data_IF_405351062161
#
_entry.id   IF_405351062161
#
_cell.length_a   1.000
_cell.length_b   1.000
_cell.length_c   1.000
_cell.angle_alpha   90.00
_cell.angle_beta   90.00
_cell.angle_gamma   90.00
#
_symmetry.space_group_name_H-M   'P 1'
#
loop_
_entity.id
_entity.type
_entity.pdbx_description
1 polymer ?
#
# COMPACT_ATOMS: atom_id res chain seq x y z
N UNK A 1 -54.26 -6.37 -25.78
CA UNK A 1 -53.34 -6.13 -24.54
C UNK A 1 -52.38 -6.74 -24.03
N UNK A 2 -51.22 -6.27 -24.72
CA UNK A 2 -49.99 -7.28 -24.64
C UNK A 2 -48.29 -6.16 -24.71
N UNK A 3 -48.77 -5.42 -23.89
CA UNK A 3 -47.57 -4.72 -23.68
C UNK A 3 -46.68 -3.55 -22.45
N UNK A 4 -47.79 -3.73 -21.62
CA UNK A 4 -47.98 -3.39 -20.12
C UNK A 4 -46.87 -4.40 -19.09
N UNK A 5 -46.96 -5.75 -19.86
CA UNK A 5 -46.03 -6.97 -18.69
C UNK A 5 -44.36 -6.77 -19.00
N UNK A 6 -44.01 -6.67 -20.45
CA UNK A 6 -42.39 -6.34 -20.79
C UNK A 6 -42.08 -5.37 -19.95
N UNK A 7 -42.82 -3.82 -19.54
CA UNK A 7 -41.60 -2.61 -18.67
C UNK A 7 -41.79 -3.02 -17.11
N UNK A 8 -42.35 -3.70 -16.69
CA UNK A 8 -42.35 -4.14 -15.27
C UNK A 8 -41.35 -4.88 -15.00
N UNK A 9 -40.79 -6.02 -15.94
CA UNK A 9 -39.65 -6.93 -15.93
C UNK A 9 -38.42 -6.27 -15.81
N UNK A 10 -38.15 -4.81 -15.72
CA UNK A 10 -37.16 -4.20 -16.46
C UNK A 10 -36.17 -3.42 -15.30
N UNK A 11 -37.55 -3.75 -14.26
CA UNK A 11 -37.23 -2.46 -12.86
C UNK A 11 -36.63 -3.14 -11.65
N UNK A 12 -36.57 -4.46 -11.88
CA UNK A 12 -35.67 -5.87 -11.00
C UNK A 12 -34.56 -6.24 -11.43
N UNK A 13 -33.50 -5.78 -12.25
CA UNK A 13 -32.77 -5.69 -12.68
C UNK A 13 -31.43 -5.06 -11.24
N UNK A 14 -31.25 -5.79 -10.44
CA UNK A 14 -30.01 -5.06 -9.67
C UNK A 14 -29.42 -4.37 -10.22
N UNK A 15 -29.27 -2.95 -10.32
CA UNK A 15 -28.03 -2.62 -11.16
C UNK A 15 -27.23 -2.46 -10.13
N UNK A 16 -26.07 -3.23 -10.78
CA UNK A 16 -24.48 -3.05 -9.99
C UNK A 16 -24.36 -2.30 -9.46
N UNK A 17 -24.96 -1.96 -7.92
CA UNK A 17 -24.04 -1.35 -6.99
C UNK A 17 -22.75 -1.47 -7.32
N UNK A 18 -22.19 -0.70 -7.59
CA UNK A 18 -20.97 -0.82 -8.10
C UNK A 18 -20.31 -0.72 -6.63
N UNK A 19 -19.95 -1.94 -6.09
CA UNK A 19 -19.46 -1.76 -4.56
C UNK A 19 -18.59 -1.03 -4.39
N UNK A 20 -18.69 -0.10 -3.23
CA UNK A 20 -18.41 1.02 -3.17
C UNK A 20 -16.72 0.56 -2.30
N UNK A 21 -15.90 0.48 -3.05
CA UNK A 21 -14.89 0.12 -2.62
C UNK A 21 -13.82 1.42 -1.97
N UNK A 22 -13.52 0.77 -0.78
CA UNK A 22 -12.83 1.85 0.52
C UNK A 22 -11.17 2.19 0.04
N UNK A 23 -10.49 3.19 0.55
CA UNK A 23 -9.51 3.29 0.25
C UNK A 23 -8.61 2.77 1.26
N UNK A 24 -7.64 1.71 1.38
CA UNK A 24 -6.09 1.54 2.62
C UNK A 24 -5.61 2.25 2.15
N UNK A 25 -4.86 2.78 3.37
CA UNK A 25 -3.18 3.75 3.28
C UNK A 25 -2.76 2.77 4.48
N UNK A 26 -1.23 2.80 3.92
CA UNK A 26 -0.13 2.08 4.28
C UNK A 26 0.74 2.77 5.27
N UNK A 27 1.00 2.76 6.44
CA UNK A 27 2.06 3.52 7.54
C UNK A 27 3.34 3.61 6.39
N UNK A 28 3.81 4.61 6.42
CA UNK A 28 5.97 4.12 5.96
C UNK A 28 6.08 3.52 6.91
N UNK A 29 6.27 2.94 8.09
CA UNK A 29 6.42 2.15 9.20
C UNK A 29 6.15 0.68 8.57
N UNK A 30 4.58 0.73 8.46
CA UNK A 30 4.47 -1.02 7.95
C UNK A 30 4.80 -1.43 6.35
N UNK A 31 5.49 -0.86 5.72
CA UNK A 31 6.37 -0.82 4.92
C UNK A 31 7.78 -1.97 4.95
N UNK A 32 8.19 -1.52 6.36
CA UNK A 32 8.99 -2.36 6.28
C UNK A 32 9.04 -3.12 7.50
N UNK A 33 7.72 -2.79 8.51
CA UNK A 33 7.97 -3.76 9.10
C UNK A 33 7.07 -5.02 8.33
N UNK A 34 6.71 -5.54 7.74
CA UNK A 34 6.04 -6.60 7.16
C UNK A 34 7.26 -7.21 6.12
N UNK A 35 7.70 -6.34 5.71
CA UNK A 35 8.88 -6.64 4.42
C UNK A 35 10.28 -7.45 5.24
N UNK A 36 10.55 -8.38 3.98
CA UNK A 36 12.17 -8.79 4.81
C UNK A 36 12.93 -8.13 4.10
N UNK A 37 12.96 -7.54 3.07
CA UNK A 37 13.90 -6.59 2.66
C UNK A 37 12.90 -5.12 2.44
N UNK A 38 13.38 -4.22 2.00
CA UNK A 38 13.63 -3.07 1.84
C UNK A 38 14.68 -1.93 1.03
N UNK A 39 14.66 -1.45 0.02
CA UNK A 39 15.78 -1.03 -0.55
C UNK A 39 15.24 0.56 -1.65
N UNK A 40 16.27 1.02 -1.09
CA UNK A 40 15.55 2.48 -2.17
C UNK A 40 16.29 2.50 -3.38
N UNK A 41 16.24 2.75 -4.36
CA UNK A 41 16.35 2.85 -6.12
C UNK A 41 15.65 3.24 -7.00
N UNK A 42 16.05 2.52 -8.21
CA UNK A 42 15.35 2.43 -9.26
C UNK A 42 15.34 1.01 -10.34
N UNK A 43 14.47 1.38 -10.72
CA UNK A 43 14.51 -0.13 -12.18
C UNK A 43 14.99 0.44 -13.47
N UNK A 44 16.11 0.19 -13.91
CA UNK A 44 17.12 -0.23 -14.83
C UNK A 44 16.72 -0.71 -15.93
N UNK A 45 16.08 -2.24 -15.83
CA UNK A 45 15.91 -2.86 -17.11
C UNK A 45 14.40 -3.11 -16.41
N UNK A 46 13.77 -3.63 -17.78
CA UNK A 46 12.45 -4.37 -17.14
C UNK A 46 11.91 -4.50 -18.75
N UNK A 47 11.83 -6.36 -18.83
CA UNK A 47 11.75 -6.98 -20.36
C UNK A 47 10.81 -8.43 -20.00
N UNK A 48 10.24 -8.59 -20.54
CA UNK A 48 9.36 -9.92 -20.94
C UNK A 48 10.39 -10.73 -21.02
N UNK A 49 9.76 -12.14 -20.56
CA UNK A 49 11.18 -13.17 -20.62
C UNK A 49 9.92 -14.46 -20.74
N UNK A 50 10.68 -15.45 -21.29
CA UNK A 50 10.12 -16.67 -20.49
C UNK A 50 10.59 -17.34 -19.03
N UNK A 51 9.97 -18.14 -18.37
CA UNK A 51 10.37 -18.86 -17.27
C UNK A 51 10.20 -19.90 -17.31
N UNK A 52 11.30 -21.03 -17.76
CA UNK A 52 11.14 -22.60 -17.61
C UNK A 52 10.56 -23.22 -16.71
N UNK A 53 10.67 -22.56 -15.08
CA UNK A 53 10.32 -23.47 -13.90
C UNK A 53 8.57 -23.29 -13.94
N UNK A 54 8.19 -24.61 -12.94
CA UNK A 54 7.41 -24.42 -12.51
C UNK A 54 6.46 -23.42 -11.76
N UNK A 55 5.12 -22.53 -11.81
CA UNK A 55 4.72 -21.32 -11.56
C UNK A 55 3.53 -22.00 -10.84
N UNK A 56 3.16 -21.44 -9.23
CA UNK A 56 2.00 -21.13 -9.20
C UNK A 56 1.06 -20.75 -9.75
N UNK A 57 -0.48 -21.04 -8.71
CA UNK A 57 -1.55 -20.54 -9.42
C UNK A 57 -1.75 -19.10 -9.71
N UNK A 58 -1.24 -18.23 -8.48
CA UNK A 58 -1.38 -16.81 -8.72
C UNK A 58 -0.73 -16.36 -9.42
N UNK A 59 0.81 -16.94 -9.93
CA UNK A 59 2.17 -16.67 -10.61
C UNK A 59 1.43 -16.37 -12.11
N UNK A 60 0.75 -17.58 -12.19
CA UNK A 60 -0.25 -18.27 -13.63
C UNK A 60 -0.71 -16.56 -14.19
N UNK A 61 -1.34 -16.33 -13.23
CA UNK A 61 -2.66 -14.67 -13.97
C UNK A 61 -1.93 -13.32 -14.67
N UNK A 62 -0.31 -13.82 -14.77
CA UNK A 62 0.83 -12.27 -15.37
C UNK A 62 1.39 -13.43 -16.15
N UNK A 63 2.42 -12.17 -16.77
CA UNK A 63 3.06 -12.32 -17.89
C UNK A 63 5.17 -12.15 -17.11
N UNK A 64 5.70 -13.44 -17.14
CA UNK A 64 6.84 -13.22 -16.52
C UNK A 64 7.87 -11.80 -17.29
N UNK A 65 7.75 -10.76 -16.30
CA UNK A 65 9.38 -10.20 -16.40
C UNK A 65 10.37 -10.33 -16.09
N UNK A 66 11.50 -10.04 -16.50
CA UNK A 66 12.76 -9.74 -15.74
C UNK A 66 12.76 -8.34 -15.40
N UNK A 67 13.05 -7.87 -14.65
CA UNK A 67 13.28 -6.50 -13.87
C UNK A 67 14.45 -6.25 -12.86
N UNK A 68 15.23 -5.71 -13.62
CA UNK A 68 17.10 -5.60 -12.69
C UNK A 68 16.56 -3.88 -12.07
N UNK A 69 16.83 -4.35 -10.80
CA UNK A 69 16.33 -2.83 -10.02
C UNK A 69 18.05 -2.58 -9.08
N UNK A 70 18.91 -1.66 -9.80
CA UNK A 70 19.65 -0.36 -9.21
C UNK A 70 19.50 0.06 -7.47
N UNK A 71 20.11 -0.66 -6.69
CA UNK A 71 19.82 -0.06 -4.88
C UNK A 71 20.86 1.01 -5.12
N UNK A 72 20.60 1.92 -4.66
CA UNK A 72 21.32 3.30 -4.09
C UNK A 72 21.27 2.89 -2.48
N UNK A 73 20.23 2.07 -2.16
CA UNK A 73 20.32 1.94 -0.25
C UNK A 73 19.92 0.89 0.05
N UNK A 74 20.26 -0.09 1.04
CA UNK A 74 19.55 -0.81 1.45
C UNK A 74 18.89 -0.66 3.03
N UNK A 75 18.12 -0.43 3.20
CA UNK A 75 17.03 -0.31 4.52
C UNK A 75 17.25 -1.50 5.65
N UNK A 76 16.90 -2.34 4.92
CA UNK A 76 16.59 -4.18 5.45
C UNK A 76 16.83 -4.13 4.09
N UNK A 77 17.52 -6.11 4.91
CA UNK A 77 18.00 -6.90 3.74
C UNK A 77 19.57 -6.85 4.10
N UNK A 78 20.09 -7.95 3.17
CA UNK A 78 21.35 -7.67 2.94
C UNK A 78 22.40 -6.51 1.73
N UNK A 79 23.36 -6.21 1.96
CA UNK A 79 23.64 -4.68 1.20
C UNK A 79 23.97 -5.50 -0.18
N UNK A 80 23.08 -5.11 -1.47
CA UNK A 80 23.34 -5.26 -2.96
C UNK A 80 23.48 -4.01 -3.54
N UNK A 81 24.14 -3.92 -4.53
CA UNK A 81 24.07 -2.70 -5.45
C UNK A 81 23.16 -3.37 -6.65
N UNK A 82 22.63 -4.13 -6.77
CA UNK A 82 21.73 -5.08 -7.99
C UNK A 82 21.01 -6.08 -7.00
N UNK A 83 19.46 -5.75 -7.38
CA UNK A 83 18.02 -6.61 -7.70
C UNK A 83 17.71 -7.34 -8.83
N UNK A 84 18.19 -8.30 -9.01
CA UNK A 84 17.13 -9.02 -10.05
C UNK A 84 16.21 -10.05 -10.14
N UNK A 85 15.31 -9.74 -10.12
CA UNK A 85 13.86 -9.93 -10.22
C UNK A 85 13.48 -10.74 -11.68
N UNK A 86 12.59 -11.94 -11.31
CA UNK A 86 11.48 -12.26 -12.33
C UNK A 86 9.55 -12.15 -11.53
N UNK A 87 9.42 -11.17 -12.38
CA UNK A 87 8.28 -11.08 -11.72
C UNK A 87 6.68 -11.42 -12.28
N UNK A 88 5.53 -11.84 -11.89
CA UNK A 88 4.96 -12.37 -12.70
C UNK A 88 3.50 -10.85 -12.80
N UNK A 89 3.55 -9.95 -13.89
CA UNK A 89 2.80 -8.67 -14.26
C UNK A 89 1.65 -8.86 -15.07
N UNK A 90 0.49 -8.05 -14.41
CA UNK A 90 -1.01 -7.85 -15.48
C UNK A 90 -0.42 -6.79 -16.23
N UNK A 91 -0.01 -5.65 -15.80
CA UNK A 91 -0.07 -4.52 -16.22
C UNK A 91 1.83 -4.02 -16.09
N UNK A 92 2.12 -3.48 -16.79
CA UNK A 92 4.00 -3.26 -16.81
C UNK A 92 3.74 -1.53 -17.03
N UNK A 93 2.57 -1.12 -17.94
CA UNK A 93 2.63 0.42 -18.22
C UNK A 93 3.35 1.52 -16.62
N UNK A 94 3.22 1.22 -15.65
CA UNK A 94 4.16 2.20 -14.41
C UNK A 94 4.89 1.94 -14.26
N UNK A 95 5.50 0.51 -14.54
CA UNK A 95 6.48 0.50 -14.64
C UNK A 95 8.19 0.36 -15.42
N UNK A 96 7.03 0.46 -16.45
CA UNK A 96 7.83 1.05 -17.96
C UNK A 96 7.88 2.48 -17.82
N UNK A 97 7.16 3.41 -17.39
CA UNK A 97 6.83 4.59 -16.97
C UNK A 97 8.14 4.93 -16.34
N UNK A 98 8.52 4.18 -14.65
CA UNK A 98 8.80 4.54 -13.60
C UNK A 98 10.25 4.56 -13.99
N UNK A 99 10.61 3.78 -14.73
CA UNK A 99 11.85 2.95 -15.36
C UNK A 99 12.59 3.96 -16.48
N UNK A 100 11.49 4.59 -17.32
CA UNK A 100 11.99 5.59 -18.54
C UNK A 100 12.02 6.81 -18.03
N UNK A 101 11.88 7.54 -16.97
CA UNK A 101 11.96 8.42 -16.25
C UNK A 101 12.67 8.62 -15.24
N UNK A 102 13.57 7.09 -14.77
CA UNK A 102 14.25 7.10 -13.95
C UNK A 102 13.81 7.38 -11.92
N UNK A 103 12.26 7.16 -12.03
CA UNK A 103 11.88 7.21 -10.47
C UNK A 103 12.28 6.50 -9.46
N UNK A 104 12.80 7.25 -8.73
CA UNK A 104 13.38 6.86 -7.19
C UNK A 104 11.96 5.64 -6.40
N UNK A 105 12.27 4.71 -6.17
CA UNK A 105 11.07 4.01 -5.92
C UNK A 105 11.71 3.50 -4.06
N UNK A 106 10.79 3.01 -3.24
CA UNK A 106 11.10 2.45 -2.04
C UNK A 106 9.94 1.14 -2.41
N UNK A 107 11.18 0.04 -3.03
CA UNK A 107 10.99 -1.29 -2.96
C UNK A 107 11.11 -2.00 -1.32
N UNK A 108 9.97 -2.76 -0.93
CA UNK A 108 10.11 -3.65 -0.25
C UNK A 108 8.91 -5.07 -0.87
N UNK A 109 9.84 -5.97 -0.09
CA UNK A 109 9.33 -7.32 -0.10
C UNK A 109 8.83 -8.62 0.74
N UNK A 110 8.10 -9.13 0.66
CA UNK A 110 7.74 -9.95 1.68
C UNK A 110 6.48 -10.82 1.50
N UNK A 111 6.14 -11.84 2.15
CA UNK A 111 4.51 -12.72 2.44
C UNK A 111 3.00 -12.19 2.90
N UNK A 112 3.79 -11.06 3.49
CA UNK A 112 2.02 -9.84 3.45
C UNK A 112 2.17 -9.23 2.42
N UNK A 113 0.79 -9.32 2.11
CA UNK A 113 -0.03 -8.96 0.98
C UNK A 113 -0.69 -7.31 1.37
N UNK A 114 -0.11 -6.35 1.11
CA UNK A 114 -0.02 -5.01 1.32
C UNK A 114 -1.05 -4.59 0.37
N UNK A 115 -2.21 -5.11 0.00
CA UNK A 115 -3.61 -4.86 -0.87
C UNK A 115 -4.26 -3.27 -0.73
N UNK A 116 -3.60 -2.37 -1.58
CA UNK A 116 -5.13 -1.63 -1.54
C UNK A 116 -4.73 -0.38 -2.82
N UNK A 117 -3.31 -0.48 -3.10
CA UNK A 117 -2.87 0.70 -3.64
C UNK A 117 -1.72 0.44 -4.40
N UNK A 118 -1.22 0.65 -5.57
CA UNK A 118 -0.06 0.72 -6.06
C UNK A 118 -0.15 -1.01 -6.59
N UNK A 119 -0.72 -2.10 -5.89
CA UNK A 119 -1.22 -3.55 -6.18
C UNK A 119 0.55 -4.40 -6.18
N UNK A 120 0.89 -5.13 -5.09
CA UNK A 120 1.98 -6.33 -4.69
C UNK A 120 2.19 -6.53 -6.62
N UNK A 121 3.28 -7.23 -7.05
CA UNK A 121 3.78 -7.52 -7.96
C UNK A 121 4.33 -8.85 -7.51
N UNK A 122 3.54 -10.30 -7.82
CA UNK A 122 4.22 -11.32 -7.55
C UNK A 122 5.69 -11.79 -8.01
N UNK A 123 6.14 -12.31 -6.99
CA UNK A 123 7.09 -12.90 -7.26
C UNK A 123 7.26 -13.82 -7.86
N UNK A 124 8.56 -14.30 -9.09
CA UNK A 124 8.60 -15.65 -9.73
C UNK A 124 10.09 -15.96 -8.82
N UNK A 125 11.21 -14.75 -8.91
CA UNK A 125 12.56 -15.46 -8.87
C UNK A 125 13.17 -14.12 -8.20
N UNK A 126 14.22 -14.61 -7.49
CA UNK A 126 15.20 -13.48 -7.06
C UNK A 126 16.45 -13.84 -7.23
N UNK A 127 17.51 -13.24 -7.55
CA UNK A 127 18.85 -13.53 -7.93
C UNK A 127 18.98 -14.93 -8.78
N UNK A 128 18.01 -15.28 -9.44
CA UNK A 128 18.13 -16.69 -10.44
C UNK A 128 17.34 -17.59 -9.47
N UNK A 129 17.18 -17.61 -8.43
CA UNK A 129 16.31 -18.51 -6.92
C UNK A 129 15.00 -18.32 -7.34
N UNK A 130 14.14 -19.26 -7.21
CA UNK A 130 12.59 -19.00 -7.25
C UNK A 130 11.64 -18.72 -5.83
N UNK A 131 11.11 -17.93 -5.74
CA UNK A 131 10.64 -16.90 -4.59
C UNK A 131 10.23 -18.42 -3.96
N UNK A 132 9.26 -17.46 -2.91
CA UNK A 132 7.97 -18.52 -1.97
C UNK A 132 7.01 -17.80 -3.08
N UNK A 133 5.94 -19.05 -2.43
CA UNK A 133 4.69 -19.03 -2.95
C UNK A 133 3.97 -17.48 -2.88
N UNK A 134 4.06 -17.24 -1.71
CA UNK A 134 3.59 -15.75 -1.27
C UNK A 134 4.71 -14.73 -1.35
N UNK A 135 5.19 -14.77 -2.20
CA UNK A 135 6.06 -13.48 -1.80
C UNK A 135 5.99 -12.70 -3.07
N UNK A 136 5.36 -11.28 -2.35
CA UNK A 136 5.17 -9.96 -2.95
C UNK A 136 6.30 -9.00 -2.91
N UNK A 137 6.31 -8.02 -3.97
CA UNK A 137 7.13 -6.61 -4.44
C UNK A 137 6.35 -5.88 -4.06
N UNK A 138 6.24 -4.82 -3.18
CA UNK A 138 5.72 -3.35 -3.19
C UNK A 138 6.31 -2.34 -4.07
N UNK A 139 5.79 -1.71 -4.47
CA UNK A 139 6.87 -0.15 -4.89
C UNK A 139 5.97 0.82 -4.95
N UNK A 140 6.73 2.03 -3.90
CA UNK A 140 6.51 3.04 -3.64
C UNK A 140 7.44 3.97 -3.77
N UNK A 141 6.66 5.02 -5.01
CA UNK A 141 7.41 6.56 -5.08
C UNK A 141 7.14 7.79 -3.85
N UNK A 142 8.77 8.26 -3.47
CA UNK A 142 9.08 8.95 -2.51
C UNK A 142 8.87 10.56 -2.75
N UNK A 143 8.49 10.66 -3.94
CA UNK A 143 8.29 11.81 -4.56
C UNK A 143 7.17 12.37 -5.68
N UNK A 144 6.66 13.19 -6.04
CA UNK A 144 6.07 13.30 -7.16
C UNK A 144 6.53 13.14 -7.85
N UNK A 145 5.88 12.44 -9.48
CA UNK A 145 6.68 12.14 -10.57
C UNK A 145 5.92 13.76 -11.54
N UNK A 146 7.12 14.10 -11.78
CA UNK A 146 7.21 15.18 -12.77
C UNK A 146 5.47 14.88 -13.96
N UNK A 147 4.54 15.42 -14.47
CA UNK A 147 3.34 15.54 -15.56
C UNK A 147 3.82 16.09 -16.36
N UNK A 148 3.91 15.58 -17.66
CA UNK A 148 4.29 15.85 -18.93
C UNK A 148 3.24 16.59 -19.70
N UNK A 149 3.28 17.36 -21.07
CA UNK A 149 2.24 17.63 -21.09
C UNK A 149 1.47 17.03 -22.66
N UNK A 150 2.30 15.98 -22.58
CA UNK A 150 1.77 14.81 -23.72
C UNK A 150 0.43 14.05 -22.88
N UNK A 151 -0.37 13.87 -23.76
CA UNK A 151 -1.49 13.00 -23.27
C UNK A 151 -1.62 11.87 -22.81
N UNK A 152 -1.17 11.07 -23.39
CA UNK A 152 -0.88 9.37 -22.87
C UNK A 152 0.26 9.15 -21.42
N UNK A 153 1.43 9.94 -21.48
CA UNK A 153 2.02 9.85 -20.18
C UNK A 153 1.69 10.60 -19.20
N UNK A 154 0.91 11.94 -19.47
CA UNK A 154 -0.06 12.41 -18.63
C UNK A 154 -0.70 12.04 -18.04
N UNK A 155 -1.39 10.87 -18.40
CA UNK A 155 -2.09 10.31 -17.68
C UNK A 155 -1.83 9.15 -16.61
N UNK A 156 -0.76 8.71 -17.28
CA UNK A 156 0.10 7.40 -16.48
C UNK A 156 1.18 7.96 -15.80
N UNK A 157 1.41 9.33 -15.26
CA UNK A 157 1.82 10.35 -14.28
C UNK A 157 1.02 11.04 -13.17
N UNK A 158 0.06 11.23 -13.83
CA UNK A 158 -1.16 11.78 -13.35
C UNK A 158 -2.11 10.01 -11.91
N UNK A 159 -2.12 9.14 -13.05
CA UNK A 159 -2.53 7.62 -12.16
C UNK A 159 -1.01 8.06 -11.30
N UNK A 160 -0.12 7.47 -11.45
CA UNK A 160 1.25 7.19 -10.88
C UNK A 160 0.69 7.91 -9.34
N UNK A 161 0.71 9.55 -9.52
CA UNK A 161 0.50 10.39 -7.97
C UNK A 161 -0.70 10.33 -7.62
N UNK A 162 -1.85 9.93 -8.12
CA UNK A 162 -2.89 9.32 -7.77
C UNK A 162 -2.76 8.20 -6.87
N UNK A 163 -1.89 6.64 -7.58
CA UNK A 163 -1.90 5.80 -6.73
C UNK A 163 -1.19 5.81 -5.82
N UNK A 164 -0.31 6.48 -5.86
CA UNK A 164 0.72 6.76 -4.59
C UNK A 164 0.72 7.59 -3.71
N UNK A 165 -0.47 8.22 -3.55
CA UNK A 165 -0.87 9.50 -2.46
C UNK A 165 -0.22 10.78 -2.84
N UNK A 166 0.36 11.23 -4.18
CA UNK A 166 1.16 12.43 -4.31
C UNK A 166 2.77 12.08 -3.45
N UNK A 167 2.86 11.14 -2.58
CA UNK A 167 4.65 10.67 -2.08
C UNK A 167 3.64 11.32 -0.74
N UNK A 168 2.96 11.25 0.29
CA UNK A 168 2.11 11.17 1.30
C UNK A 168 1.75 9.96 2.05
N UNK A 169 2.09 9.74 3.22
CA UNK A 169 2.25 8.38 3.51
C UNK A 169 1.77 9.03 5.59
N UNK A 170 0.23 8.09 5.93
CA UNK A 170 0.39 7.65 7.23
C UNK A 170 1.87 7.48 7.74
N UNK A 171 1.79 7.79 9.45
CA UNK A 171 2.49 7.48 10.21
C UNK A 171 2.05 6.22 11.25
N UNK A 172 2.73 5.60 12.20
CA UNK A 172 2.57 4.73 13.29
C UNK A 172 0.94 6.18 14.46
N UNK A 173 2.06 7.39 14.29
CA UNK A 173 1.25 7.72 15.13
C UNK A 173 -0.29 9.05 14.60
N UNK A 174 -0.45 8.30 13.67
CA UNK A 174 -1.74 8.61 12.54
C UNK A 174 -0.96 10.34 12.00
N UNK A 175 0.36 11.32 12.20
CA UNK A 175 0.46 11.39 11.30
C UNK A 175 0.88 11.74 9.57
N UNK A 176 0.55 12.73 8.91
CA UNK A 176 1.18 12.55 7.69
C UNK A 176 2.84 12.96 7.18
N UNK A 177 3.54 11.85 6.88
CA UNK A 177 5.08 12.18 6.59
C UNK A 177 4.48 12.87 4.87
N UNK A 178 5.49 13.95 4.63
CA UNK A 178 5.04 14.30 3.00
C UNK A 178 6.61 14.12 2.71
N UNK A 179 7.15 13.97 1.55
CA UNK A 179 7.87 13.71 0.32
C UNK A 179 9.33 12.97 1.20
N UNK A 180 10.50 12.88 0.41
CA UNK A 180 11.24 11.53 0.37
C UNK A 180 11.83 11.81 2.08
N UNK A 181 12.23 12.96 2.28
CA UNK A 181 13.22 12.92 3.41
C UNK A 181 12.26 12.46 5.09
N UNK A 182 11.56 12.60 4.50
CA UNK A 182 10.06 12.52 5.87
C UNK A 182 10.07 10.89 5.99
N UNK A 183 9.75 10.81 5.13
CA UNK A 183 9.44 8.73 4.64
C UNK A 183 10.46 8.88 4.98
N UNK A 184 11.58 8.63 4.44
CA UNK A 184 12.63 7.76 4.56
C UNK A 184 13.21 7.71 5.67
N UNK A 185 12.93 8.95 6.87
CA UNK A 185 13.70 8.93 8.36
C UNK A 185 12.72 8.25 8.89
N UNK A 186 10.97 7.89 8.79
CA UNK A 186 10.24 7.12 9.65
C UNK A 186 10.89 5.66 8.93
N UNK A 187 10.92 5.03 7.79
CA UNK A 187 11.33 4.03 7.34
C UNK A 187 12.24 3.39 8.07
N UNK A 188 13.33 4.69 8.00
CA UNK A 188 14.74 3.69 8.59
C UNK A 188 14.82 3.77 9.88
N UNK A 189 14.31 4.57 10.92
CA UNK A 189 14.30 4.64 11.98
C UNK A 189 13.37 3.34 12.34
N UNK A 190 12.35 3.33 11.86
CA UNK A 190 11.84 2.09 12.17
C UNK A 190 12.66 0.39 11.72
N UNK A 191 13.07 0.61 10.91
CA UNK A 191 13.64 -0.77 10.22
C UNK A 191 15.03 -1.06 11.35
N UNK A 192 15.79 0.35 12.08
CA UNK A 192 16.82 0.11 13.10
C UNK A 192 16.45 -0.63 14.41
N UNK A 193 15.45 -0.42 14.47
CA UNK A 193 14.26 -0.88 15.41
C UNK A 193 13.50 -2.44 15.60
N UNK A 194 13.26 -2.64 14.63
CA UNK A 194 12.75 -3.86 14.29
C UNK A 194 13.53 -4.39 12.94
N UNK A 195 13.91 -5.73 13.60
CA UNK A 195 14.72 -7.04 12.45
C UNK A 195 13.89 -7.60 11.84
N UNK A 196 12.98 -8.23 12.62
CA UNK A 196 11.78 -9.32 12.07
C UNK A 196 10.53 -8.51 11.62
N UNK A 197 9.93 -9.30 10.54
CA UNK A 197 8.33 -9.04 10.13
C UNK A 197 7.82 -8.77 11.44
N UNK A 198 6.86 -8.25 11.12
CA UNK A 198 5.60 -7.84 12.01
C UNK A 198 4.48 -8.35 11.39
N UNK A 199 3.22 -8.67 11.95
CA UNK A 199 2.27 -8.72 11.79
C UNK A 199 1.33 -7.37 11.69
N UNK A 200 0.36 -7.30 11.10
CA UNK A 200 -0.13 -5.99 10.91
C UNK A 200 -1.61 -5.67 11.07
N UNK A 201 -2.13 -4.34 11.36
CA UNK A 201 -3.91 -4.77 11.70
C UNK A 201 -4.45 -3.08 11.36
N UNK A 202 -5.64 -3.05 10.73
CA UNK A 202 -6.00 -2.14 10.37
C UNK A 202 -6.70 -1.17 11.12
N UNK A 203 -7.04 0.05 10.81
CA UNK A 203 -7.86 0.77 11.78
C UNK A 203 -8.81 1.91 10.51
N UNK A 204 -10.05 1.25 11.05
CA UNK A 204 -10.70 2.18 10.29
C UNK A 204 -10.68 3.74 10.31
N UNK A 205 -10.85 4.95 9.73
CA UNK A 205 -11.01 6.56 10.09
C UNK A 205 -12.05 6.79 8.83
N UNK A 206 -12.48 8.05 9.45
CA UNK A 206 -13.09 9.27 8.93
C UNK A 206 -12.74 9.12 7.34
N UNK A 207 -13.53 9.41 6.43
CA UNK A 207 -13.06 9.71 5.15
C UNK A 207 -12.12 11.09 5.14
N UNK A 208 -12.90 12.15 5.75
CA UNK A 208 -12.25 13.52 5.54
C UNK A 208 -10.85 13.64 6.36
N UNK A 209 -10.31 12.24 6.71
CA UNK A 209 -8.86 12.33 7.54
C UNK A 209 -8.22 11.13 6.82
N UNK A 210 -8.61 10.07 5.93
CA UNK A 210 -7.85 9.94 4.37
C UNK A 210 -7.64 10.97 3.43
N UNK A 211 -8.56 11.79 3.43
CA UNK A 211 -7.68 12.80 1.87
C UNK A 211 -6.57 13.95 3.04
N UNK A 212 -6.53 13.68 4.08
CA UNK A 212 -4.97 14.35 4.70
C UNK A 212 -4.53 13.84 3.10
N UNK A 213 -4.42 12.37 2.94
CA UNK A 213 -3.23 11.02 2.18
C UNK A 213 -3.41 11.70 0.69
N UNK A 214 -4.67 11.04 0.75
CA UNK A 214 -4.95 10.87 -0.86
C UNK A 214 -6.81 10.65 -0.65
N UNK A 215 -6.83 10.30 -1.93
CA UNK A 215 -9.32 9.98 -2.38
C UNK A 215 -9.19 8.62 -1.69
N UNK A 216 -10.24 9.09 -0.34
CA UNK A 216 -10.54 7.38 0.08
C UNK A 216 -11.53 6.81 -0.85
N UNK A 217 -12.08 7.51 -1.62
CA UNK A 217 -13.50 6.96 -2.59
C UNK A 217 -14.30 6.66 -1.76
N UNK A 218 -14.79 6.06 -0.84
CA UNK A 218 -15.81 5.52 0.25
C UNK A 218 -15.85 5.29 1.54
N UNK A 219 -14.65 4.00 1.90
CA UNK A 219 -14.76 4.67 3.06
C UNK A 219 -13.09 4.25 3.37
N UNK A 220 -12.17 4.96 4.39
CA UNK A 220 -10.86 4.70 4.49
C UNK A 220 -10.55 3.92 6.30
N UNK A 221 -9.03 3.47 5.47
CA UNK A 221 -8.24 2.67 6.60
C UNK A 221 -6.98 2.46 6.59
N UNK A 222 -6.31 2.54 7.82
CA UNK A 222 -5.34 2.50 7.99
C UNK A 222 -4.16 1.47 8.43
N UNK A 223 -3.41 1.02 7.63
CA UNK A 223 -2.42 -0.71 8.09
C UNK A 223 -1.22 0.12 8.71
N UNK A 224 -1.27 -0.63 9.48
CA UNK A 224 -0.42 -0.21 11.18
C UNK A 224 0.59 -1.57 10.93
N UNK A 225 1.70 -1.99 11.86
CA UNK A 225 2.23 -2.81 12.50
C UNK A 225 1.67 -2.97 13.68
N UNK A 226 1.64 -4.04 14.01
CA UNK A 226 1.68 -4.47 15.33
C UNK A 226 2.45 -4.54 15.98
N UNK A 227 2.88 -3.37 16.84
CA UNK A 227 3.89 -2.79 17.81
C UNK A 227 3.56 -2.29 19.31
N UNK A 228 4.96 -2.11 19.73
CA UNK A 228 4.23 -1.29 21.29
C UNK A 228 3.90 0.25 20.89
N UNK A 229 4.90 1.08 20.04
CA UNK A 229 4.43 2.41 19.32
C UNK A 229 2.84 2.49 18.67
N UNK A 230 2.78 1.43 18.38
CA UNK A 230 1.18 1.94 17.81
C UNK A 230 0.01 1.23 18.79
N UNK A 231 0.57 0.22 19.71
CA UNK A 231 -0.26 0.04 20.53
C UNK A 231 -0.57 1.54 21.66
N UNK A 232 0.40 2.11 21.37
CA UNK A 232 0.39 3.60 23.01
C UNK A 232 -0.29 4.30 22.43
N UNK A 233 -0.44 4.45 20.42
CA UNK A 233 -1.42 5.63 20.09
C UNK A 233 -2.55 4.83 20.16
N UNK A 234 -2.95 3.91 19.48
CA UNK A 234 -4.33 3.25 19.70
C UNK A 234 -4.93 3.41 20.59
N UNK A 235 -4.55 3.12 21.93
CA UNK A 235 -5.28 3.25 23.63
C UNK A 235 -4.97 4.77 23.99
N UNK A 236 -4.04 5.70 23.21
CA UNK A 236 -4.55 7.07 23.44
C UNK A 236 -5.54 7.86 22.32
N UNK A 237 -5.76 7.04 21.13
CA UNK A 237 -7.06 7.70 20.46
C UNK A 237 -8.54 6.93 20.96
N UNK A 238 -8.51 6.00 21.21
CA UNK A 238 -9.12 5.22 22.45
C UNK A 238 -9.99 6.07 23.50
N UNK A 239 -9.23 6.47 24.33
CA UNK A 239 -9.45 7.30 25.33
C UNK A 239 -9.69 8.90 24.79
N UNK A 240 -9.00 8.95 24.00
CA UNK A 240 -9.39 11.07 23.48
C UNK A 240 -9.51 10.59 21.18
N UNK A 241 -10.33 10.52 20.93
CA UNK A 241 -10.84 10.22 20.19
C UNK A 241 -10.88 11.76 18.89
N UNK A 242 -10.55 12.57 20.19
CA UNK A 242 -9.93 13.81 19.62
C UNK A 242 -9.10 14.24 18.59
N UNK A 243 -8.17 13.61 19.34
CA UNK A 243 -6.47 12.89 18.58
C UNK A 243 -6.64 12.95 16.76
N UNK A 244 -8.14 12.59 16.78
CA UNK A 244 -7.94 12.34 15.28
C UNK A 244 -9.06 13.42 15.12
N UNK A 245 -10.14 13.67 15.76
CA UNK A 245 -11.44 14.35 15.20
C UNK A 245 -10.69 16.06 14.71
N UNK A 246 -9.71 16.51 15.77
CA UNK A 246 -9.96 18.25 15.84
C UNK A 246 -8.86 18.44 14.33
N UNK A 247 -8.71 17.65 13.83
CA UNK A 247 -7.87 17.41 12.67
C UNK A 247 -8.53 17.50 10.87
N UNK A 248 -10.19 17.26 11.35
CA UNK A 248 -11.21 16.94 10.02
C UNK A 248 -12.23 18.17 10.00
N UNK A 249 -12.99 18.26 9.16
CA UNK A 249 -13.85 18.56 9.24
C UNK A 249 -15.38 17.78 8.74
N UNK A 250 -15.88 16.69 10.10
CA UNK A 250 -16.89 15.83 9.77
C UNK A 250 -18.21 16.29 9.73
N UNK A 251 -18.86 16.24 8.89
CA UNK A 251 -20.29 15.91 8.72
C UNK A 251 -20.80 15.63 9.79
N UNK A 252 -20.46 14.74 10.26
CA UNK A 252 -20.97 13.93 11.56
C UNK A 252 -20.60 13.32 12.52
N UNK A 253 -20.16 14.66 13.22
CA UNK A 253 -19.11 14.51 14.13
C UNK A 253 -18.95 13.08 15.18
N UNK A 254 -20.27 13.22 16.25
CA UNK A 254 -20.63 12.28 16.72
C UNK A 254 -20.50 10.75 16.72
N UNK A 255 -21.32 10.18 15.37
CA UNK A 255 -21.37 9.14 14.46
C UNK A 255 -19.18 8.72 14.27
N UNK A 256 -18.97 9.85 13.68
CA UNK A 256 -17.32 9.42 13.33
C UNK A 256 -16.51 9.10 14.40
N UNK A 257 -16.63 9.80 15.76
CA UNK A 257 -16.09 10.22 16.66
C UNK A 257 -16.80 8.44 17.54
N UNK A 258 -17.99 7.86 17.62
CA UNK A 258 -17.80 6.37 18.06
C UNK A 258 -17.45 5.33 16.77
N UNK A 259 -17.49 5.63 15.72
CA UNK A 259 -17.05 4.78 14.88
C UNK A 259 -15.16 4.78 15.53
N UNK A 260 -15.15 5.96 15.09
CA UNK A 260 -12.97 5.52 15.41
C UNK A 260 -12.90 5.10 16.51
N UNK A 261 -13.81 5.05 17.41
CA UNK A 261 -13.18 4.46 19.00
C UNK A 261 -13.61 2.65 19.15
N UNK A 262 -14.75 2.52 17.88
CA UNK A 262 -15.18 1.10 17.84
C UNK A 262 -13.90 0.21 16.99
N UNK A 263 -13.58 1.04 15.92
CA UNK A 263 -12.66 0.62 15.18
C UNK A 263 -11.36 0.42 16.01
N UNK A 264 -11.11 1.61 16.64
CA UNK A 264 -9.54 1.41 17.45
C UNK A 264 -9.52 -0.01 18.64
N UNK A 265 -10.54 0.35 19.27
CA UNK A 265 -10.87 -0.74 20.00
C UNK A 265 -10.45 -2.44 19.42
N UNK A 266 -11.55 -2.42 18.00
CA UNK A 266 -11.12 -3.59 17.36
C UNK A 266 -9.83 -4.09 16.96
N UNK A 267 -8.86 -3.09 16.40
CA UNK A 267 -7.88 -3.14 16.71
C UNK A 267 -6.93 -2.66 17.34
N UNK A 268 -7.40 -2.68 18.76
CA UNK A 268 -6.82 -2.98 20.01
C UNK A 268 -6.69 -4.67 20.22
N UNK A 269 -7.57 -5.60 19.84
CA UNK A 269 -7.94 -6.75 20.19
C UNK A 269 -6.57 -7.45 19.45
N UNK A 270 -6.54 -7.23 18.31
CA UNK A 270 -5.02 -7.78 17.72
C UNK A 270 -3.88 -7.59 18.23
N UNK A 271 -3.51 -6.94 19.32
CA UNK A 271 -2.46 -6.95 20.02
C UNK A 271 -2.17 -8.14 21.34
N UNK A 272 -1.25 -8.79 20.99
CA UNK A 272 -1.19 -9.86 22.47
C UNK A 272 -1.35 -8.99 23.73
N UNK A 273 -2.16 -10.19 24.08
CA UNK A 273 -2.44 -10.01 25.77
C UNK A 273 -1.02 -9.82 26.72
N UNK A 274 -0.66 -8.83 26.97
CA UNK A 274 0.58 -8.82 28.24
C UNK A 274 0.95 -9.61 29.17
N UNK A 275 1.22 -11.19 28.97
CA UNK A 275 1.29 -12.06 29.91
C UNK A 275 1.80 -11.32 30.93
N UNK A 276 0.35 -11.49 31.93
CA UNK A 276 0.66 -10.89 33.75
C UNK A 276 1.93 -11.60 34.34
N UNK A 277 2.98 -10.79 33.97
CA UNK A 277 3.99 -10.79 35.54
C UNK A 277 3.20 -10.73 36.85
#
# INVERSE_FOLDING_TARGET
MRLTALTLLLIFLPLPVFAQTGREFIAAETYVATSRIVYLGKIVELKETTYGGPLTEIQKFGKPYRMVFAVDEAIRGEETERLDLILSLQSTIYLEYMRAHSVEILLAAGPTRLDRNARPRVGIAEQGKPTGEEERYHFRILETVDVPDTSVERQIATQINQMHDSARMFTTSFDVATGREDILKRVRQFASKYKTPLPTVMVGVPNEFGELCGNPNAFCSITLPVCPETKTILLAIQNDPNLIMHRIKSRNEEYDRERLATEVKNALASFPEEASQ
#
